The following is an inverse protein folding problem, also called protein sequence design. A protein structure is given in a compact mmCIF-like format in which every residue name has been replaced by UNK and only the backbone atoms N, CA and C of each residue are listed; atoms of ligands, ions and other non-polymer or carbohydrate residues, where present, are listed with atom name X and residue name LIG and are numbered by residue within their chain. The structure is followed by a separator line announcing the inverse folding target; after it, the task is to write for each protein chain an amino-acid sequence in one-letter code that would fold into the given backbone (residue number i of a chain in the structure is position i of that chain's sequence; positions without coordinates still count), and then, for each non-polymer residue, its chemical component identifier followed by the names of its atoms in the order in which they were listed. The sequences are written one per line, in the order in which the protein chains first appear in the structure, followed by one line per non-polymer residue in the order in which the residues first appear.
data_IF_795731149693
#
_entry.id   IF_795731149693
#
_cell.length_a   1.000
_cell.length_b   1.000
_cell.length_c   1.000
_cell.angle_alpha   90.00
_cell.angle_beta   90.00
_cell.angle_gamma   90.00
#
_symmetry.space_group_name_H-M   'P 1'
#
loop_
_entity.id
_entity.type
_entity.pdbx_description
1 polymer ?
#
# COMPACT_ATOMS: atom_id res chain seq x y z
N UNK A 1 -1.92 -6.51 -21.19
CA UNK A 1 -2.64 -6.62 -20.50
C UNK A 1 -2.93 -6.15 -19.50
N UNK A 2 -3.02 -5.32 -18.91
CA UNK A 2 -2.32 -4.34 -17.67
C UNK A 2 -1.90 -4.93 -16.38
N UNK A 3 -0.76 -5.25 -16.41
CA UNK A 3 -0.11 -5.52 -15.09
C UNK A 3 -0.33 -4.52 -14.09
N UNK A 4 -1.51 -3.90 -13.53
CA UNK A 4 -1.94 -3.45 -12.62
C UNK A 4 -1.22 -3.41 -11.02
N UNK A 5 -0.39 -3.51 -11.28
CA UNK A 5 0.73 -3.98 -9.83
C UNK A 5 0.20 -3.30 -8.46
N UNK A 6 -1.06 -2.76 -8.15
CA UNK A 6 -1.51 -2.65 -6.74
C UNK A 6 -1.22 -2.98 -5.79
N UNK A 7 -0.60 -3.14 -4.89
CA UNK A 7 -0.07 -3.03 -3.42
C UNK A 7 -1.74 -2.24 -2.67
N UNK A 8 -2.04 -3.24 -1.77
CA UNK A 8 -2.96 -2.85 -0.12
C UNK A 8 -1.86 -2.09 0.79
N UNK A 9 -2.05 -0.95 1.07
CA UNK A 9 -0.98 -0.25 2.32
C UNK A 9 -2.04 0.38 3.25
N UNK A 10 -1.55 0.03 4.56
CA UNK A 10 -2.15 0.35 5.19
C UNK A 10 -0.82 0.94 6.59
N UNK A 11 -1.60 2.45 6.84
CA UNK A 11 -0.92 2.96 7.91
C UNK A 11 -1.53 2.74 9.59
N UNK A 12 -0.77 2.02 10.42
CA UNK A 12 -1.59 1.84 11.32
C UNK A 12 -1.42 3.26 12.54
N UNK A 13 -1.78 3.53 13.12
CA UNK A 13 -1.82 4.58 14.46
C UNK A 13 -0.50 4.82 15.03
N UNK A 14 0.17 3.37 14.98
CA UNK A 14 1.54 3.37 15.92
C UNK A 14 2.58 3.79 14.88
N UNK A 15 1.82 4.40 13.58
CA UNK A 15 3.20 4.61 12.67
C UNK A 15 4.18 3.62 11.72
N UNK A 16 3.38 2.11 12.13
CA UNK A 16 3.74 1.36 11.66
C UNK A 16 2.77 1.06 10.30
N UNK A 17 3.36 0.74 9.03
CA UNK A 17 3.10 0.53 7.62
C UNK A 17 3.29 -1.22 7.33
N UNK A 18 1.78 -1.42 7.19
CA UNK A 18 2.12 -3.14 6.11
C UNK A 18 1.15 -2.81 5.00
N UNK A 19 1.83 -3.98 4.39
CA UNK A 19 1.49 -3.90 2.87
C UNK A 19 0.76 -5.68 2.28
N UNK A 20 -0.02 -5.63 2.17
CA UNK A 20 -0.78 -7.01 1.69
C UNK A 20 -1.19 -6.85 0.24
N UNK A 21 -1.33 -8.27 -0.37
CA UNK A 21 -1.30 -8.06 -1.65
C UNK A 21 -2.70 -8.02 -2.23
N UNK A 22 -3.98 -8.39 -1.36
CA UNK A 22 -5.06 -8.51 -1.61
C UNK A 22 -5.27 -8.39 -0.25
N UNK A 23 -6.96 -7.25 -0.06
CA UNK A 23 -8.15 -7.31 0.76
C UNK A 23 -8.16 -8.85 1.91
N UNK A 24 -8.66 -9.90 1.13
CA UNK A 24 -8.87 -11.12 1.84
C UNK A 24 -7.64 -11.25 2.51
N UNK A 25 -6.59 -11.09 2.06
CA UNK A 25 -4.98 -11.48 3.36
C UNK A 25 -5.24 -10.55 3.80
N UNK A 26 -5.44 -9.77 4.27
CA UNK A 26 -5.60 -8.48 5.39
C UNK A 26 -6.38 -8.78 5.91
N UNK A 27 -8.10 -9.62 5.79
CA UNK A 27 -8.84 -9.60 6.41
C UNK A 27 -8.65 -10.75 7.14
N UNK A 28 -7.86 -11.77 6.77
CA UNK A 28 -7.62 -12.91 7.38
C UNK A 28 -6.34 -12.30 8.76
N UNK A 29 -5.75 -11.47 8.43
CA UNK A 29 -4.74 -11.10 9.42
C UNK A 29 -5.16 -9.83 10.51
N UNK A 30 -6.70 -9.83 10.59
CA UNK A 30 -7.48 -8.94 11.22
C UNK A 30 -7.98 -7.62 11.02
N UNK A 31 -7.26 -6.73 9.38
CA UNK A 31 -7.28 -5.80 8.83
C UNK A 31 -8.60 -5.52 8.42
N UNK A 32 -9.25 -4.48 8.60
CA UNK A 32 -10.43 -4.06 8.77
C UNK A 32 -9.83 -3.51 6.66
N UNK A 33 -10.78 -3.82 5.37
CA UNK A 33 -10.20 -4.04 4.09
C UNK A 33 -10.83 -2.62 3.69
N UNK A 34 -11.86 -2.13 4.27
CA UNK A 34 -12.18 -0.51 4.67
C UNK A 34 -10.81 0.35 4.78
N UNK A 35 -9.80 -0.05 5.69
CA UNK A 35 -8.65 1.23 5.85
C UNK A 35 -7.46 0.44 5.01
N UNK A 36 -7.88 -0.06 4.42
CA UNK A 36 -6.49 -0.51 3.29
C UNK A 36 -6.97 0.44 2.14
N UNK A 37 -5.36 1.17 1.81
CA UNK A 37 -5.85 2.14 0.42
C UNK A 37 -4.66 1.30 -0.31
N UNK A 38 -5.38 0.96 -1.38
CA UNK A 38 -4.88 0.61 -2.60
C UNK A 38 -3.86 2.18 -3.08
N UNK A 39 -3.06 1.41 -3.59
CA UNK A 39 -1.85 2.07 -4.27
C UNK A 39 -1.37 1.37 -5.44
N UNK A 40 -1.19 2.03 -6.16
CA UNK A 40 -0.91 1.53 -7.83
C UNK A 40 1.21 1.74 -7.64
N UNK A 41 1.50 0.55 -7.97
CA UNK A 41 3.14 0.72 -8.14
C UNK A 41 3.11 0.66 -9.51
N UNK A 42 4.32 1.53 -9.71
CA UNK A 42 4.92 1.29 -11.34
C UNK A 42 5.66 0.19 -11.68
N UNK A 43 4.97 -0.69 -12.35
CA UNK A 43 5.61 -2.11 -12.66
C UNK A 43 6.91 -1.99 -12.69
N UNK A 44 7.77 -1.00 -13.20
CA UNK A 44 9.35 -1.08 -13.14
C UNK A 44 9.85 -1.18 -11.95
N UNK A 45 9.27 -0.39 -10.83
CA UNK A 45 9.70 -0.16 -9.87
C UNK A 45 9.41 -1.74 -8.77
N UNK A 46 8.41 -2.03 -8.96
CA UNK A 46 7.60 -3.46 -8.54
C UNK A 46 8.65 -4.78 -9.26
N UNK A 47 9.45 -4.26 -10.50
CA UNK A 47 10.17 -5.72 -11.11
C UNK A 47 11.65 -5.15 -10.83
N UNK A 48 12.00 -4.22 -10.92
CA UNK A 48 13.70 -3.84 -10.35
C UNK A 48 13.82 -3.14 -9.88
N UNK A 49 12.63 -2.69 -8.90
CA UNK A 49 13.12 -1.97 -7.65
C UNK A 49 13.23 -2.42 -6.58
N UNK A 50 13.79 -1.85 -5.57
CA UNK A 50 13.68 -2.15 -3.69
C UNK A 50 12.76 -2.65 -3.16
N UNK A 51 12.26 -3.64 -2.26
CA UNK A 51 11.53 -3.75 -1.30
C UNK A 51 11.38 -2.51 -0.77
N UNK A 52 12.54 -1.54 -0.30
CA UNK A 52 12.84 -0.41 0.43
C UNK A 52 12.22 0.58 -0.14
N UNK A 53 12.46 0.92 -1.75
CA UNK A 53 11.48 1.85 -2.79
C UNK A 53 10.40 1.69 -2.68
N UNK A 54 9.75 0.65 -3.18
CA UNK A 54 7.84 0.26 -3.19
C UNK A 54 7.79 0.77 -1.53
N UNK A 55 8.17 0.11 -0.55
CA UNK A 55 7.77 0.65 1.02
C UNK A 55 8.05 2.13 1.20
N UNK A 56 9.22 3.22 0.98
CA UNK A 56 9.01 4.75 0.46
C UNK A 56 7.96 5.13 -0.39
N UNK A 57 7.96 4.53 -1.33
CA UNK A 57 6.49 5.16 -2.35
C UNK A 57 5.37 5.14 -1.75
N UNK A 58 5.04 4.02 -1.05
CA UNK A 58 3.75 3.76 -0.85
C UNK A 58 3.85 4.79 0.88
N UNK A 59 4.90 4.71 1.46
CA UNK A 59 4.52 5.52 3.09
C UNK A 59 4.32 6.89 2.20
N UNK A 60 5.21 7.90 1.25
CA UNK A 60 4.59 8.87 0.58
C UNK A 60 3.62 9.13 0.13
N UNK A 61 2.71 7.82 -0.53
CA UNK A 61 1.52 8.19 -1.00
C UNK A 61 0.22 7.86 0.00
N UNK A 62 0.63 7.69 1.06
CA UNK A 62 -0.46 7.57 2.48
C UNK A 62 -0.34 8.67 2.90
N UNK A 63 1.07 8.91 2.35
CA UNK A 63 0.95 10.73 3.40
C UNK A 63 0.00 11.58 2.81
N UNK A 64 0.27 11.75 1.54
CA UNK A 64 -0.47 12.52 0.65
C UNK A 64 -1.21 12.74 0.75
N UNK A 65 -2.09 10.96 0.50
CA UNK A 65 -3.58 10.62 0.44
C UNK A 65 -3.99 11.28 2.15
N UNK A 66 -3.71 10.77 3.15
CA UNK A 66 -4.72 11.21 4.03
C UNK A 66 -4.54 13.11 4.61
N UNK A 67 -3.61 13.83 3.75
CA UNK A 67 -3.61 15.02 3.68
C UNK A 67 -4.76 15.82 3.03
N UNK A 68 -5.82 14.69 2.50
CA UNK A 68 -6.58 14.87 1.47
C UNK A 68 -8.02 14.83 2.20
N UNK A 69 -7.96 14.31 2.59
CA UNK A 69 -9.49 14.00 3.30
C UNK A 69 -9.50 15.00 5.06
N UNK A 70 -9.97 16.47 4.72
CA UNK A 70 -10.43 17.49 5.26
C UNK A 70 -11.72 16.99 5.68
#
# INVERSE_FOLDING_TARGET
MTDNNALYAIRFPDGSLSLYIDEDYALERGVDPATLTRVEIPRDMFVNGSIQEIREYVALYLESHHAGTS
#
